data_IF_350094269908
#
_entry.id   IF_350094269908
#
_cell.length_a   1.000
_cell.length_b   1.000
_cell.length_c   1.000
_cell.angle_alpha   90.00
_cell.angle_beta   90.00
_cell.angle_gamma   90.00
#
_symmetry.space_group_name_H-M   'P 1'
#
loop_
_entity.id
_entity.type
_entity.pdbx_description
1 polymer ?
#
# COMPACT_ATOMS: atom_id res chain seq x y z
N UNK A 1 -9.65 36.73 4.10
CA UNK A 1 -8.63 35.98 4.34
C UNK A 1 -8.76 34.57 2.55
N UNK A 2 -8.12 34.81 1.81
CA UNK A 2 -7.95 33.86 1.04
C UNK A 2 -7.55 32.36 1.33
N UNK A 3 -8.26 31.45 1.77
CA UNK A 3 -7.89 29.89 2.35
C UNK A 3 -7.50 29.23 0.58
N UNK A 4 -6.43 29.01 0.51
CA UNK A 4 -6.26 28.28 -0.86
C UNK A 4 -6.54 26.79 -0.75
N UNK A 5 -6.75 25.99 -1.41
CA UNK A 5 -7.18 24.71 -1.89
C UNK A 5 -5.86 23.88 -1.49
N UNK A 6 -5.56 23.18 -0.48
CA UNK A 6 -4.28 22.20 -0.54
C UNK A 6 -4.92 20.84 -0.90
N UNK A 7 -4.41 20.49 -1.71
CA UNK A 7 -4.44 19.14 -2.80
C UNK A 7 -3.82 18.20 -1.73
N UNK A 8 -4.38 17.27 -0.91
CA UNK A 8 -3.83 16.20 -0.44
C UNK A 8 -3.66 15.36 -1.37
N UNK A 9 -2.50 14.56 -2.05
CA UNK A 9 -2.56 13.20 -2.58
C UNK A 9 -2.28 12.14 -1.22
N UNK A 10 -2.78 10.86 -1.15
CA UNK A 10 -2.53 10.13 -0.87
C UNK A 10 -2.09 9.00 -1.46
N UNK A 11 -0.95 8.96 -1.32
CA UNK A 11 -0.05 7.59 -1.90
C UNK A 11 -0.21 6.25 -1.00
N UNK A 12 -0.88 5.34 -1.33
CA UNK A 12 -1.33 4.03 -0.67
C UNK A 12 -0.78 2.99 -1.24
N UNK A 13 0.34 2.51 -1.05
CA UNK A 13 1.15 1.29 -1.12
C UNK A 13 0.80 -0.22 -0.63
N UNK A 14 0.50 -0.47 -0.91
CA UNK A 14 0.16 -1.92 -0.46
C UNK A 14 0.92 -3.37 -1.04
N UNK A 15 1.00 -4.10 0.11
CA UNK A 15 2.01 -5.40 -0.29
C UNK A 15 1.28 -6.47 0.51
N UNK A 16 1.27 -7.52 -0.11
CA UNK A 16 1.38 -8.73 1.18
C UNK A 16 2.20 -9.58 0.47
N UNK A 17 2.35 -9.88 2.17
CA UNK A 17 3.41 -11.12 2.29
C UNK A 17 3.14 -12.42 2.45
N UNK A 18 3.74 -13.49 2.79
CA UNK A 18 3.47 -14.61 2.78
C UNK A 18 4.56 -15.86 3.40
N UNK A 19 4.13 -16.59 3.89
CA UNK A 19 5.28 -17.19 4.76
C UNK A 19 4.62 -18.92 5.46
N UNK A 20 5.55 -19.41 5.68
CA UNK A 20 5.26 -21.29 6.00
C UNK A 20 6.09 -21.66 7.29
N UNK A 21 7.04 -20.46 7.81
CA UNK A 21 7.94 -20.62 8.86
C UNK A 21 7.34 -19.39 10.05
N UNK A 22 7.00 -18.98 10.76
CA UNK A 22 6.38 -18.00 11.40
C UNK A 22 7.11 -16.97 11.56
N UNK A 23 7.13 -16.47 10.16
CA UNK A 23 7.94 -15.16 9.74
C UNK A 23 9.20 -15.06 9.89
N UNK A 24 9.86 -15.83 10.02
CA UNK A 24 10.96 -16.43 9.75
C UNK A 24 11.78 -15.56 8.38
N UNK A 25 11.32 -16.14 7.08
CA UNK A 25 11.21 -15.58 6.10
C UNK A 25 9.70 -15.56 5.33
N UNK A 26 9.65 -14.12 4.33
CA UNK A 26 8.64 -13.73 3.95
C UNK A 26 8.72 -13.69 2.12
N UNK A 27 7.96 -13.61 2.02
CA UNK A 27 7.96 -13.75 0.55
C UNK A 27 6.58 -12.12 0.29
N UNK A 28 7.28 -11.32 -0.99
CA UNK A 28 6.06 -10.55 -1.13
C UNK A 28 5.36 -10.13 -2.53
N UNK A 29 4.06 -10.03 -2.39
CA UNK A 29 3.28 -9.36 -3.58
C UNK A 29 2.73 -8.20 -3.70
N UNK A 30 3.37 -7.39 -4.62
CA UNK A 30 2.70 -5.61 -4.46
C UNK A 30 1.11 -6.00 -4.81
N UNK A 31 0.71 -5.30 -4.37
CA UNK A 31 -1.18 -5.47 -4.46
C UNK A 31 -1.05 -3.76 -5.10
N UNK A 32 -1.44 -3.93 -6.59
CA UNK A 32 -2.36 -3.56 -7.43
C UNK A 32 -3.23 -2.73 -6.97
N UNK A 33 -3.79 -1.93 -6.27
CA UNK A 33 -4.90 -1.13 -5.82
C UNK A 33 -4.54 0.44 -7.11
N UNK A 34 -6.09 0.51 -7.39
CA UNK A 34 -6.54 2.08 -7.95
C UNK A 34 -6.26 3.05 -6.76
N UNK A 35 -6.38 4.12 -6.57
CA UNK A 35 -6.03 5.15 -5.62
C UNK A 35 -7.55 5.58 -5.56
N UNK A 36 -8.59 5.11 -4.61
CA UNK A 36 -9.97 5.44 -4.54
C UNK A 36 -9.59 6.58 -2.99
N UNK A 37 -10.32 7.26 -2.67
CA UNK A 37 -11.14 7.43 -1.36
C UNK A 37 -11.49 5.83 -1.10
N UNK A 38 -10.76 5.08 -0.08
CA UNK A 38 -11.41 3.93 0.27
C UNK A 38 -12.12 3.22 1.42
N UNK A 39 -12.84 3.45 1.99
CA UNK A 39 -13.42 1.98 3.32
C UNK A 39 -12.76 0.91 3.15
N UNK A 40 -13.12 0.63 1.88
CA UNK A 40 -12.99 -1.14 1.27
C UNK A 40 -12.21 -0.92 0.20
N UNK A 41 -10.81 -2.01 0.41
CA UNK A 41 -9.65 -1.95 -0.68
C UNK A 41 -9.96 -3.59 -1.00
N UNK A 42 -10.20 -4.12 -2.58
CA UNK A 42 -10.52 -5.22 -3.29
C UNK A 42 -9.58 -5.51 -3.76
N UNK A 43 -8.59 -6.71 -3.44
CA UNK A 43 -7.26 -7.33 -4.54
C UNK A 43 -7.71 -8.46 -4.77
N UNK A 44 -7.12 -9.07 -5.89
CA UNK A 44 -6.46 -10.30 -6.19
C UNK A 44 -4.89 -10.65 -6.01
N UNK A 45 -4.40 -11.55 -5.70
CA UNK A 45 -2.72 -11.87 -5.94
C UNK A 45 -2.63 -13.36 -5.35
N UNK A 46 -1.19 -12.99 -6.24
CA UNK A 46 -1.21 -15.04 -6.78
C UNK A 46 0.08 -15.16 -5.71
N UNK A 47 -0.29 -16.50 -5.07
CA UNK A 47 0.55 -17.04 -3.68
C UNK A 47 2.02 -17.70 -4.49
N UNK A 48 3.02 -17.17 -3.96
CA UNK A 48 4.55 -18.14 -4.81
C UNK A 48 4.14 -19.29 -4.82
N UNK A 49 4.77 -20.20 -5.52
CA UNK A 49 4.37 -21.29 -5.70
C UNK A 49 5.59 -22.26 -4.38
N UNK A 50 6.64 -21.44 -4.03
CA UNK A 50 7.25 -22.07 -2.67
C UNK A 50 6.72 -22.11 -1.80
N UNK A 51 5.83 -21.06 -1.89
CA UNK A 51 5.14 -20.85 0.03
C UNK A 51 3.82 -22.09 -0.44
N UNK A 52 2.96 -22.34 -1.55
CA UNK A 52 2.25 -23.26 -1.51
C UNK A 52 2.52 -25.05 -1.69
N UNK A 53 3.91 -24.84 -1.72
CA UNK A 53 4.48 -26.27 -1.60
C UNK A 53 4.64 -26.94 -0.10
N UNK A 54 4.50 -25.96 1.03
CA UNK A 54 4.47 -25.92 2.37
C UNK A 54 2.45 -26.07 3.25
N UNK A 55 2.29 -27.13 3.48
CA UNK A 55 1.12 -26.82 4.21
C UNK A 55 0.23 -25.59 4.98
N UNK A 56 1.35 -24.86 6.03
CA UNK A 56 0.79 -23.93 6.32
C UNK A 56 1.07 -22.87 5.51
N UNK A 57 0.41 -22.03 5.69
CA UNK A 57 0.43 -20.30 4.97
C UNK A 57 0.13 -19.40 5.75
N UNK A 58 0.59 -18.61 6.18
CA UNK A 58 0.44 -17.52 6.95
C UNK A 58 0.39 -16.36 5.88
N UNK A 59 -0.55 -15.26 6.08
CA UNK A 59 -0.12 -14.10 5.21
C UNK A 59 -0.16 -12.52 6.06
N UNK A 60 0.29 -11.39 5.34
CA UNK A 60 0.22 -10.24 6.19
C UNK A 60 -0.18 -9.40 5.31
N UNK A 61 -1.25 -8.50 5.62
CA UNK A 61 -1.24 -6.77 4.65
C UNK A 61 -0.46 -5.90 5.09
N UNK A 62 0.54 -5.38 4.53
CA UNK A 62 1.03 -4.26 4.49
C UNK A 62 0.51 -2.90 3.99
N UNK A 63 0.18 -1.98 4.67
CA UNK A 63 0.27 -0.54 3.93
C UNK A 63 1.18 0.20 4.67
N UNK A 64 1.31 1.33 3.16
CA UNK A 64 1.90 2.68 4.09
C UNK A 64 1.53 3.54 3.18
N UNK A 65 1.17 4.65 3.94
CA UNK A 65 0.18 5.45 3.54
C UNK A 65 1.18 7.10 3.92
N UNK A 66 1.79 7.19 2.29
CA UNK A 66 2.38 8.53 2.18
C UNK A 66 1.60 9.74 1.51
N UNK A 67 1.82 11.16 2.43
CA UNK A 67 1.49 11.93 2.11
C UNK A 67 2.17 12.98 1.82
N UNK A 68 2.25 13.94 0.46
CA UNK A 68 3.16 14.92 0.54
C UNK A 68 2.61 16.40 0.25
N UNK A 69 2.47 17.19 0.73
CA UNK A 69 1.94 18.47 1.13
C UNK A 69 3.15 19.82 -0.33
N UNK A 70 2.81 19.71 -1.35
CA UNK A 70 3.62 21.03 -2.14
C UNK A 70 2.96 21.91 -1.56
N UNK A 71 3.80 22.78 -1.04
CA UNK A 71 3.15 24.57 -0.69
C UNK A 71 3.97 25.25 -2.12
N UNK A 72 3.00 25.73 -2.98
CA UNK A 72 3.01 26.73 -4.31
C UNK A 72 3.00 27.87 -3.49
N UNK A 73 4.71 28.25 -3.49
CA UNK A 73 5.10 30.03 -3.11
C UNK A 73 4.53 30.51 -4.33
N UNK A 74 3.30 31.20 -4.34
CA UNK A 74 3.18 32.38 -5.70
C UNK A 74 3.48 33.53 -5.04
N UNK A 75 4.93 33.60 -5.45
CA UNK A 75 5.92 35.05 -5.00
C UNK A 75 5.03 36.09 -6.08
N UNK A 76 4.28 36.82 -5.68
CA UNK A 76 3.59 38.13 -6.13
C UNK A 76 4.86 38.87 -6.59
N UNK A 77 5.38 38.99 -7.61
CA UNK A 77 6.21 40.23 -8.11
C UNK A 77 5.68 41.74 -8.25
#
# INVERSE_FOLDING_TARGET
>A
MKVSDIKMALDVKMTMRFTNDFWETCDESPINCEPKFIDTIKFEVEIPEKILQKGNIDFRVCSKISSSINSTKEVLQ
#
